data_IF_804178022058
#
_entry.id   IF_804178022058
#
_cell.length_a   1.000
_cell.length_b   1.000
_cell.length_c   1.000
_cell.angle_alpha   90.00
_cell.angle_beta   90.00
_cell.angle_gamma   90.00
#
_symmetry.space_group_name_H-M   'P 1'
#
loop_
_entity.id
_entity.type
_entity.pdbx_description
1 polymer ?
#
# COMPACT_ATOMS: atom_id res chain seq x y z
N UNK A 1 -2.37 17.13 -3.18
CA UNK A 1 -3.17 16.69 -2.20
C UNK A 1 -3.66 15.28 -3.16
N UNK A 2 -4.25 14.41 -2.53
CA UNK A 2 -4.66 12.75 -3.37
C UNK A 2 -5.78 13.30 -3.96
N UNK A 3 -6.54 14.31 -4.11
CA UNK A 3 -7.73 14.75 -4.77
C UNK A 3 -6.83 14.66 -5.83
N UNK A 4 -6.07 15.38 -6.12
CA UNK A 4 -5.34 16.04 -7.69
C UNK A 4 -4.70 14.70 -8.32
N UNK A 5 -5.23 13.50 -7.84
CA UNK A 5 -4.37 12.26 -8.78
C UNK A 5 -5.50 11.70 -9.82
N UNK A 6 -5.07 11.13 -10.64
CA UNK A 6 -6.35 10.35 -11.79
C UNK A 6 -6.58 9.31 -10.37
N UNK A 7 -8.51 9.13 -10.73
CA UNK A 7 -8.87 7.84 -10.20
C UNK A 7 -7.87 6.40 -10.04
N UNK A 8 -7.25 6.20 -11.01
CA UNK A 8 -6.62 4.51 -11.40
C UNK A 8 -5.32 5.05 -10.78
N UNK A 9 -5.02 5.84 -9.76
CA UNK A 9 -3.54 6.29 -8.95
C UNK A 9 -3.62 6.13 -7.88
N UNK A 10 -5.04 6.23 -7.41
CA UNK A 10 -5.46 6.56 -5.81
C UNK A 10 -5.63 4.62 -5.44
N UNK A 11 -4.82 3.88 -4.69
CA UNK A 11 -4.68 2.77 -4.09
C UNK A 11 -5.55 2.76 -2.99
N UNK A 12 -5.80 1.95 -2.24
CA UNK A 12 -6.49 1.75 -0.86
C UNK A 12 -5.96 0.16 -0.45
N UNK A 13 -5.21 0.07 0.68
CA UNK A 13 -5.59 -1.23 1.19
C UNK A 13 -6.61 -1.82 1.65
N UNK A 14 -6.99 -2.63 1.14
CA UNK A 14 -8.04 -3.83 1.56
C UNK A 14 -8.36 -3.66 3.18
N UNK A 15 -9.27 -3.11 4.09
CA UNK A 15 -9.50 -3.93 5.43
C UNK A 15 -11.16 -3.93 5.92
N UNK A 16 -11.58 -4.98 6.62
CA UNK A 16 -12.71 -5.00 7.30
C UNK A 16 -13.54 -3.96 7.58
N UNK A 17 -14.60 -3.86 7.24
CA UNK A 17 -15.53 -2.93 7.40
C UNK A 17 -15.88 -2.77 8.86
N UNK A 18 -15.81 -1.31 9.18
CA UNK A 18 -15.71 -0.92 10.42
C UNK A 18 -14.11 -1.00 11.19
N UNK A 19 -13.64 -1.16 10.63
CA UNK A 19 -12.20 -1.79 11.53
C UNK A 19 -11.53 -0.09 11.43
N UNK A 20 -10.58 0.23 12.10
CA UNK A 20 -9.74 1.91 12.98
C UNK A 20 -8.66 1.09 11.55
N UNK A 21 -8.51 2.71 10.89
CA UNK A 21 -7.62 3.07 9.72
C UNK A 21 -6.23 1.93 10.51
N UNK A 22 -5.25 1.59 9.67
CA UNK A 22 -3.98 1.09 9.74
C UNK A 22 -2.80 2.28 10.32
N UNK A 23 -1.78 1.71 11.40
CA UNK A 23 -0.82 3.25 11.49
C UNK A 23 -0.08 3.18 10.23
N UNK A 24 0.60 4.31 9.85
CA UNK A 24 1.28 4.73 9.07
C UNK A 24 2.58 3.83 8.97
N UNK A 25 2.97 3.56 9.74
CA UNK A 25 4.29 2.73 8.80
C UNK A 25 3.93 0.97 8.90
N UNK A 26 3.15 0.64 9.65
CA UNK A 26 2.54 -0.33 8.95
C UNK A 26 1.82 -0.67 7.38
N UNK A 27 1.19 0.61 7.27
CA UNK A 27 0.62 0.38 5.14
C UNK A 27 1.86 0.91 5.15
N UNK A 28 2.33 1.61 5.15
CA UNK A 28 4.19 1.72 3.96
C UNK A 28 4.65 0.45 4.39
N UNK A 29 4.76 -0.13 5.01
CA UNK A 29 5.26 -1.67 5.11
C UNK A 29 4.50 -2.82 3.95
N UNK A 30 3.45 -2.94 4.08
CA UNK A 30 2.41 -3.66 3.41
C UNK A 30 2.60 -3.42 2.24
N UNK A 31 2.59 -1.91 1.32
CA UNK A 31 2.51 -1.46 0.26
C UNK A 31 4.17 -1.92 -0.50
N UNK A 32 5.08 -1.55 0.33
CA UNK A 32 6.39 -1.63 -0.20
C UNK A 32 6.78 -2.99 -0.36
N UNK A 33 6.56 -3.88 0.60
CA UNK A 33 6.55 -5.05 0.55
C UNK A 33 6.12 -6.24 -0.68
N UNK A 34 4.35 -5.79 -0.86
CA UNK A 34 4.07 -5.81 -2.33
C UNK A 34 4.17 -5.90 -3.42
N UNK A 35 4.67 -4.24 -3.44
CA UNK A 35 5.61 -3.58 -4.79
C UNK A 35 6.79 -4.77 -4.76
N UNK A 36 7.14 -4.60 -3.46
CA UNK A 36 9.19 -5.89 -4.10
C UNK A 36 8.70 -7.19 -4.39
N UNK A 37 7.11 -7.53 -3.48
CA UNK A 37 7.24 -9.42 -3.80
C UNK A 37 6.45 -9.51 -5.99
N UNK A 38 6.29 -8.06 -6.10
CA UNK A 38 5.73 -8.00 -7.45
C UNK A 38 6.81 -8.04 -8.29
N UNK A 39 7.59 -7.26 -8.05
CA UNK A 39 9.07 -7.46 -9.08
C UNK A 39 9.74 -8.29 -8.69
N UNK A 40 9.45 -9.46 -7.86
CA UNK A 40 10.32 -10.63 -7.64
C UNK A 40 11.75 -10.44 -6.63
N UNK A 41 11.18 -9.47 -5.57
CA UNK A 41 12.11 -9.10 -4.39
C UNK A 41 13.58 -8.75 -4.78
N UNK A 42 14.08 -7.99 -5.93
CA UNK A 42 15.10 -7.98 -6.44
C UNK A 42 15.89 -7.57 -5.47
N UNK A 43 17.56 -7.78 -4.97
CA UNK A 43 18.06 -7.79 -4.44
C UNK A 43 18.00 -8.15 -2.98
N UNK A 44 16.82 -8.90 -2.51
CA UNK A 44 16.61 -9.45 -1.37
C UNK A 44 18.22 -10.57 -1.08
N UNK A 45 18.59 -10.59 0.06
CA UNK A 45 19.87 -11.18 0.74
C UNK A 45 19.45 -12.49 1.36
#
# INVERSE_FOLDING_TARGET
MIQALPKEQRVRIPMQANSRSMNLSNAVAVFVYESWRQLGFPNAQ
#
